data_IF_080252932252
#
_entry.id   IF_080252932252
#
_cell.length_a   1.000
_cell.length_b   1.000
_cell.length_c   1.000
_cell.angle_alpha   90.00
_cell.angle_beta   90.00
_cell.angle_gamma   90.00
#
_symmetry.space_group_name_H-M   'P 1'
#
loop_
_entity.id
_entity.type
_entity.pdbx_description
1 polymer ?
#
# COMPACT_ATOMS: atom_id res chain seq x y z
N UNK A 1 -5.71 3.80 0.38
CA UNK A 1 -6.54 4.38 0.04
C UNK A 1 -5.71 6.02 -0.86
N UNK A 2 -4.76 6.88 0.33
CA UNK A 2 -3.78 7.70 -0.46
C UNK A 2 -2.79 6.83 -1.52
N UNK A 3 -2.03 5.74 -1.32
CA UNK A 3 -1.00 5.48 -1.97
C UNK A 3 -2.07 4.61 -3.07
N UNK A 4 -2.74 4.30 -3.13
CA UNK A 4 -3.99 4.22 -4.83
C UNK A 4 -4.44 4.75 -5.27
N UNK A 5 -4.31 6.03 -4.86
CA UNK A 5 -4.96 7.17 -5.58
C UNK A 5 -3.76 7.93 -6.33
N UNK A 6 -2.31 7.57 -5.51
CA UNK A 6 -1.11 7.91 -6.38
C UNK A 6 -0.88 7.28 -7.13
N UNK A 7 -1.02 5.79 -6.72
CA UNK A 7 -0.77 4.75 -8.23
C UNK A 7 -1.56 4.96 -9.29
N UNK A 8 -2.60 5.07 -9.02
CA UNK A 8 -3.74 5.08 -10.43
C UNK A 8 -3.48 6.88 -10.88
N UNK A 9 -3.16 7.74 -10.55
CA UNK A 9 -2.65 8.96 -11.25
C UNK A 9 -1.06 8.53 -11.75
N UNK A 10 0.20 7.68 -11.18
CA UNK A 10 1.09 7.17 -11.74
C UNK A 10 0.52 6.62 -12.95
N UNK A 11 0.12 5.40 -12.98
CA UNK A 11 -0.72 4.43 -14.24
C UNK A 11 -1.48 5.26 -14.82
N UNK A 12 -2.21 6.10 -14.54
CA UNK A 12 -3.15 6.96 -16.25
C UNK A 12 -2.34 7.91 -16.95
N UNK A 13 -0.93 8.35 -16.32
CA UNK A 13 -0.33 9.73 -17.17
C UNK A 13 0.87 8.59 -17.51
N UNK A 14 1.59 7.02 -17.09
CA UNK A 14 2.74 6.67 -17.86
C UNK A 14 1.73 6.13 -18.95
N UNK A 15 0.82 5.28 -18.88
CA UNK A 15 -0.34 4.54 -19.86
C UNK A 15 -0.32 5.82 -21.25
N UNK A 16 -0.35 7.15 -21.16
CA UNK A 16 -0.08 8.11 -21.89
C UNK A 16 0.51 8.88 -22.82
N UNK A 17 2.10 8.83 -21.58
CA UNK A 17 3.33 9.11 -21.93
C UNK A 17 4.53 8.08 -21.33
N UNK A 18 4.73 6.70 -21.50
CA UNK A 18 6.00 6.26 -20.97
C UNK A 18 7.20 6.81 -20.10
N UNK A 19 7.13 7.92 -20.95
CA UNK A 19 8.53 8.76 -20.65
C UNK A 19 8.45 10.01 -19.28
N UNK A 20 7.19 9.83 -18.94
CA UNK A 20 6.99 11.31 -17.77
C UNK A 20 7.72 10.52 -16.52
N UNK A 21 7.74 12.10 -16.39
CA UNK A 21 8.35 11.84 -14.75
C UNK A 21 7.07 12.56 -13.92
N UNK A 22 6.98 11.62 -12.58
CA UNK A 22 5.94 11.46 -11.75
C UNK A 22 6.22 10.98 -10.29
N UNK A 23 6.41 12.11 -9.30
CA UNK A 23 6.16 11.85 -7.79
C UNK A 23 4.80 12.77 -7.28
N UNK A 24 4.16 11.72 -7.45
CA UNK A 24 2.67 12.26 -6.69
C UNK A 24 2.37 11.43 -5.30
N UNK A 25 2.25 12.94 -4.74
CA UNK A 25 1.81 12.17 -3.22
C UNK A 25 -0.26 12.82 -3.00
N UNK A 26 -0.81 11.87 -1.84
CA UNK A 26 -1.99 12.20 -2.22
C UNK A 26 -2.30 12.37 -0.57
N UNK A 27 -2.99 13.03 0.29
CA UNK A 27 -3.12 13.20 1.31
C UNK A 27 -4.83 13.34 1.69
N UNK A 28 -5.47 12.77 2.24
CA UNK A 28 -7.16 12.66 2.46
C UNK A 28 -7.35 12.86 4.06
N UNK A 29 -8.35 13.41 4.48
CA UNK A 29 -8.84 13.89 5.62
C UNK A 29 -10.26 13.78 5.05
N UNK A 30 -11.49 14.40 6.15
CA UNK A 30 -12.84 14.44 6.24
C UNK A 30 -13.06 15.24 4.81
N UNK A 31 -13.92 14.61 4.37
CA UNK A 31 -14.59 15.03 3.35
C UNK A 31 -13.86 15.73 1.80
N UNK A 32 -11.81 15.18 2.36
CA UNK A 32 -11.36 15.79 1.42
C UNK A 32 -10.32 14.99 0.61
N UNK A 33 -9.72 15.49 -0.83
CA UNK A 33 -8.20 14.65 -1.32
C UNK A 33 -7.51 15.45 -1.45
N UNK A 34 -6.97 15.53 -1.26
CA UNK A 34 -5.23 16.70 -1.97
C UNK A 34 -4.56 16.03 -2.67
N UNK A 35 -4.06 16.18 -4.04
CA UNK A 35 -2.93 15.64 -4.63
C UNK A 35 -2.52 16.66 -5.25
N UNK A 36 -0.93 16.03 -4.49
CA UNK A 36 0.11 17.69 -4.71
C UNK A 36 1.47 16.47 -5.34
N UNK A 37 2.44 17.10 -6.06
CA UNK A 37 3.31 16.64 -6.08
C UNK A 37 4.24 17.94 -7.57
N UNK A 38 5.09 16.75 -8.15
CA UNK A 38 5.51 17.24 -9.30
C UNK A 38 5.49 16.04 -10.56
N UNK A 39 5.01 16.98 -11.52
CA UNK A 39 4.85 15.82 -12.45
C UNK A 39 5.33 16.48 -13.72
N UNK A 40 6.12 15.94 -14.73
CA UNK A 40 6.54 16.09 -16.11
C UNK A 40 6.02 15.11 -17.11
N UNK A 41 4.97 15.57 -18.26
CA UNK A 41 4.34 14.45 -19.17
C UNK A 41 4.05 15.45 -20.13
N UNK A 42 3.49 14.85 -21.51
CA UNK A 42 2.86 14.99 -22.82
C UNK A 42 1.52 14.90 -22.88
N UNK A 43 0.89 14.15 -21.51
CA UNK A 43 -0.40 13.66 -21.51
C UNK A 43 -1.07 14.44 -20.50
N UNK A 44 -2.71 14.23 -21.17
CA UNK A 44 -3.38 14.86 -20.26
C UNK A 44 -4.72 13.95 -18.86
N UNK A 45 -4.81 14.26 -17.74
CA UNK A 45 -5.39 13.26 -17.01
C UNK A 45 -6.14 14.29 -16.20
N UNK A 46 -7.60 13.85 -16.12
CA UNK A 46 -8.56 14.12 -15.26
C UNK A 46 -8.19 13.90 -13.78
N UNK A 47 -7.26 14.42 -13.39
CA UNK A 47 -7.03 14.29 -11.83
C UNK A 47 -8.58 13.23 -10.67
N UNK A 48 -9.50 14.58 -10.93
CA UNK A 48 -10.35 14.90 -10.01
C UNK A 48 -11.42 13.46 -10.61
N UNK A 49 -12.23 13.50 -11.43
CA UNK A 49 -12.43 12.24 -11.81
C UNK A 49 -11.70 10.61 -11.74
N UNK A 50 -10.43 10.64 -11.88
CA UNK A 50 -9.91 9.27 -11.40
C UNK A 50 -9.61 9.29 -9.84
N UNK A 51 -9.70 10.26 -9.04
CA UNK A 51 -9.58 10.20 -7.93
C UNK A 51 -10.93 9.57 -7.54
N UNK A 52 -11.86 10.59 -8.08
CA UNK A 52 -13.33 10.11 -7.20
C UNK A 52 -13.80 8.61 -7.74
N UNK A 53 -13.67 8.39 -8.90
CA UNK A 53 -13.36 6.85 -9.21
C UNK A 53 -12.97 5.48 -8.36
N UNK A 54 -11.32 5.81 -8.12
CA UNK A 54 -10.85 5.11 -7.28
C UNK A 54 -10.82 4.98 -6.09
N UNK A 55 -11.33 6.11 -5.28
CA UNK A 55 -12.27 6.47 -4.06
C UNK A 55 -13.65 5.05 -3.99
N UNK A 56 -14.42 5.30 -4.52
CA UNK A 56 -15.53 4.70 -4.78
C UNK A 56 -15.10 3.19 -5.12
N UNK A 57 -14.38 2.43 -6.62
CA UNK A 57 -13.66 1.17 -6.05
C UNK A 57 -13.02 0.80 -4.62
N UNK A 58 -12.52 1.76 -4.25
CA UNK A 58 -12.27 1.02 -2.71
C UNK A 58 -13.75 0.56 -2.05
N UNK A 59 -14.27 1.38 -2.44
CA UNK A 59 -15.96 0.86 -1.90
C UNK A 59 -16.55 2.33 -0.94
N UNK A 60 -16.12 2.98 -0.65
CA UNK A 60 -16.42 4.80 0.26
C UNK A 60 -17.47 5.31 -1.19
N UNK A 61 -18.09 4.39 -1.63
CA UNK A 61 -19.31 4.92 -2.54
C UNK A 61 -20.69 5.55 -1.62
N UNK A 62 -21.04 5.64 -0.10
CA UNK A 62 -21.85 6.00 0.02
C UNK A 62 -21.55 6.96 1.65
N UNK A 63 -22.31 8.23 1.69
CA UNK A 63 -21.79 9.51 2.93
C UNK A 63 -22.35 8.45 4.20
N UNK A 64 -22.92 7.45 3.92
CA UNK A 64 -23.55 6.82 5.46
C UNK A 64 -21.88 6.18 5.96
N UNK A 65 -20.72 5.80 5.23
CA UNK A 65 -19.49 4.54 5.40
C UNK A 65 -18.57 6.31 6.02
N UNK A 66 -18.74 7.74 5.78
CA UNK A 66 -17.80 8.76 6.49
C UNK A 66 -17.30 9.40 5.43
N UNK A 67 -17.27 8.97 4.54
CA UNK A 67 -16.76 9.13 3.08
C UNK A 67 -17.00 8.85 1.88
N UNK A 68 -16.67 9.73 0.53
CA UNK A 68 -17.66 9.37 -0.54
C UNK A 68 -16.81 10.13 -1.52
N UNK A 69 -16.22 9.18 -2.44
CA UNK A 69 -15.66 9.67 -3.89
C UNK A 69 -16.69 10.73 -4.92
N UNK A 70 -17.93 9.69 -4.75
CA UNK A 70 -18.88 11.27 -5.30
C UNK A 70 -18.92 12.53 -5.29
N UNK A 71 -18.60 12.72 -3.40
CA UNK A 71 -19.83 14.08 -2.69
C UNK A 71 -18.04 14.68 -2.51
N UNK A 72 -16.88 13.98 -2.09
CA UNK A 72 -15.83 14.75 -1.35
C UNK A 72 -15.12 16.00 -2.11
N UNK A 73 -14.43 16.79 -1.92
CA UNK A 73 -13.77 17.55 -2.40
C UNK A 73 -12.16 17.49 -2.65
N UNK A 74 -12.07 17.26 -4.20
CA UNK A 74 -10.68 17.28 -4.27
C UNK A 74 -9.84 18.52 -4.81
N UNK A 75 -8.27 18.74 -4.25
CA UNK A 75 -8.05 19.41 -4.57
C UNK A 75 -6.45 19.04 -5.95
N UNK A 76 -6.19 19.76 -6.27
CA UNK A 76 -4.99 19.20 -7.19
C UNK A 76 -3.77 20.44 -7.24
N UNK A 77 -2.80 19.97 -6.76
CA UNK A 77 -1.62 21.28 -7.07
C UNK A 77 -0.48 20.26 -7.47
N UNK A 78 -0.37 20.39 -8.63
CA UNK A 78 0.83 20.10 -9.21
C UNK A 78 1.66 20.21 -10.45
N UNK A 79 3.20 20.91 -10.00
CA UNK A 79 3.86 21.50 -10.53
C UNK A 79 4.24 20.65 -11.88
N UNK A 80 5.23 21.61 -12.81
CA UNK A 80 6.65 20.54 -13.47
C UNK A 80 7.75 20.53 -12.35
N UNK A 81 8.39 19.32 -12.65
CA UNK A 81 9.79 19.22 -11.94
C UNK A 81 10.38 20.01 -12.19
N UNK A 82 11.38 20.55 -10.95
CA UNK A 82 12.41 21.76 -10.58
C UNK A 82 13.36 21.24 -12.22
N UNK A 83 13.79 22.34 -12.75
CA UNK A 83 14.87 22.18 -13.86
C UNK A 83 16.41 21.55 -13.29
N UNK A 84 16.71 21.93 -11.86
CA UNK A 84 17.52 21.46 -11.03
C UNK A 84 18.06 20.09 -10.99
N UNK A 85 16.45 19.60 -10.58
CA UNK A 85 16.35 18.27 -10.14
C UNK A 85 16.56 17.47 -11.71
N UNK A 86 15.59 17.61 -12.55
CA UNK A 86 15.87 17.59 -13.72
C UNK A 86 17.40 16.74 -14.65
N UNK A 87 18.21 18.15 -13.97
CA UNK A 87 19.71 17.78 -14.88
C UNK A 87 20.40 16.30 -14.19
N UNK A 88 20.07 16.01 -12.67
CA UNK A 88 20.25 14.70 -12.40
C UNK A 88 19.45 13.43 -12.56
N UNK A 89 18.56 13.92 -12.79
CA UNK A 89 17.56 12.56 -13.58
C UNK A 89 18.17 12.28 -15.08
N UNK A 90 18.06 13.39 -15.89
CA UNK A 90 18.21 13.38 -17.27
C UNK A 90 19.74 12.71 -17.89
N UNK A 91 20.76 13.20 -16.91
CA UNK A 91 21.80 12.39 -17.03
C UNK A 91 22.57 12.45 -16.11
N UNK A 92 23.45 11.15 -15.84
CA UNK A 92 24.23 10.44 -14.67
C UNK A 92 25.67 11.59 -14.35
N UNK A 93 25.91 11.79 -13.42
CA UNK A 93 27.45 12.74 -13.02
C UNK A 93 28.26 12.41 -13.63
N UNK A 94 28.45 10.83 -14.12
CA UNK A 94 29.54 10.25 -15.06
C UNK A 94 29.33 10.93 -15.96
N UNK A 95 28.23 10.78 -16.70
CA UNK A 95 28.09 11.37 -18.16
C UNK A 95 28.52 12.92 -18.38
N UNK A 96 28.38 14.18 -17.30
CA UNK A 96 28.00 15.42 -16.92
C UNK A 96 29.44 15.58 -16.76
N UNK A 97 30.76 14.94 -15.97
CA UNK A 97 31.90 15.18 -15.76
C UNK A 97 32.09 14.35 -17.01
N UNK A 98 32.09 13.37 -18.07
CA UNK A 98 32.67 13.05 -19.26
C UNK A 98 33.70 12.13 -18.45
N UNK A 99 33.35 11.14 -17.62
CA UNK A 99 33.72 10.05 -16.95
C UNK A 99 32.71 9.02 -17.56
N UNK A 100 31.64 9.22 -17.72
CA UNK A 100 31.06 7.40 -18.46
C UNK A 100 30.75 7.09 -19.89
N UNK A 101 30.70 6.00 -19.94
CA UNK A 101 31.20 5.35 -21.01
C UNK A 101 29.89 5.70 -22.27
N UNK A 102 30.04 4.95 -23.18
CA UNK A 102 28.85 4.55 -24.32
C UNK A 102 28.05 4.00 -23.91
N UNK A 103 27.93 3.40 -23.01
CA UNK A 103 26.32 2.89 -22.48
C UNK A 103 25.55 3.30 -22.22
N UNK A 104 24.08 3.13 -23.19
CA UNK A 104 23.11 3.68 -23.25
C UNK A 104 22.41 3.68 -21.42
N UNK A 105 22.06 2.54 -21.08
CA UNK A 105 22.19 2.29 -20.05
C UNK A 105 22.44 3.10 -18.46
N UNK A 106 24.00 3.58 -18.94
CA UNK A 106 24.55 4.29 -17.59
C UNK A 106 24.09 5.97 -17.79
N UNK A 107 23.14 6.04 -18.63
CA UNK A 107 22.73 7.50 -18.95
C UNK A 107 21.93 8.22 -18.18
N UNK A 108 21.34 7.58 -17.87
CA UNK A 108 20.20 7.95 -16.32
C UNK A 108 20.78 8.16 -15.24
N UNK A 109 20.45 9.09 -14.74
CA UNK A 109 20.59 9.72 -13.36
C UNK A 109 19.48 8.96 -12.33
N UNK A 110 20.51 9.08 -10.93
CA UNK A 110 19.67 8.37 -10.20
C UNK A 110 18.79 9.68 -9.35
N UNK A 111 18.69 10.66 -9.44
CA UNK A 111 17.97 12.05 -9.36
C UNK A 111 18.28 12.41 -7.74
N UNK A 112 18.06 11.24 -6.60
CA UNK A 112 18.26 11.07 -5.79
C UNK A 112 19.46 10.55 -5.06
N UNK A 113 20.06 10.53 -3.50
CA UNK A 113 20.40 9.61 -3.01
C UNK A 113 19.16 8.67 -2.22
N UNK A 114 19.58 7.18 -1.79
CA UNK A 114 18.98 6.40 -1.25
C UNK A 114 19.69 5.34 -0.78
N UNK A 115 18.84 4.72 0.46
CA UNK A 115 19.21 3.21 1.12
C UNK A 115 18.25 2.20 1.10
N UNK A 116 18.42 1.23 -0.16
CA UNK A 116 17.29 0.67 -0.26
C UNK A 116 17.96 -0.90 0.71
N UNK A 117 17.12 -1.92 0.84
CA UNK A 117 16.92 -3.37 1.04
C UNK A 117 16.16 -4.37 0.44
N UNK A 118 16.88 -5.21 -0.35
CA UNK A 118 16.08 -6.24 -0.57
C UNK A 118 16.32 -7.90 0.32
N UNK A 119 15.06 -8.47 0.65
CA UNK A 119 15.08 -9.40 1.81
C UNK A 119 14.43 -10.70 1.08
N UNK A 120 14.83 -11.95 1.49
CA UNK A 120 13.98 -13.33 0.95
C UNK A 120 14.13 -14.09 1.94
N UNK A 121 12.64 -14.71 2.15
CA UNK A 121 13.54 -16.05 2.93
C UNK A 121 12.53 -17.18 2.73
N UNK A 122 12.74 -18.55 3.20
CA UNK A 122 12.04 -19.91 2.38
C UNK A 122 10.75 -20.33 3.01
N UNK A 123 10.35 -19.63 3.68
CA UNK A 123 9.10 -19.31 4.95
C UNK A 123 7.70 -19.44 4.41
N UNK A 124 7.45 -18.70 2.80
CA UNK A 124 6.28 -18.77 2.14
C UNK A 124 6.98 -19.02 0.07
N UNK A 125 5.87 -19.22 -0.33
CA UNK A 125 5.95 -19.80 -1.45
C UNK A 125 6.24 -18.57 -2.39
N UNK A 126 5.86 -16.97 -1.93
CA UNK A 126 6.53 -15.78 -2.20
C UNK A 126 8.25 -15.28 -1.73
N UNK A 127 8.32 -16.31 -0.78
CA UNK A 127 9.96 -16.19 -0.22
C UNK A 127 9.83 -14.53 0.36
N UNK A 128 8.59 -14.93 1.17
CA UNK A 128 8.32 -13.43 2.41
C UNK A 128 8.63 -14.35 3.74
N UNK A 129 8.63 -13.61 4.89
CA UNK A 129 8.29 -13.52 5.93
C UNK A 129 6.85 -13.87 6.34
N UNK A 130 6.45 -15.27 6.91
CA UNK A 130 5.54 -15.63 7.06
C UNK A 130 4.57 -14.43 8.03
N UNK A 131 4.51 -13.63 9.00
CA UNK A 131 3.56 -12.71 9.22
C UNK A 131 3.27 -11.60 8.62
N UNK A 132 4.00 -11.25 8.40
CA UNK A 132 4.06 -9.93 6.93
C UNK A 132 3.23 -10.66 6.27
N UNK A 133 3.60 -11.87 5.38
CA UNK A 133 2.60 -12.35 4.38
C UNK A 133 1.00 -12.55 4.32
N UNK A 134 1.16 -13.48 5.36
CA UNK A 134 -0.20 -13.88 5.91
C UNK A 134 -1.21 -12.90 6.48
N UNK A 135 -0.55 -11.78 7.28
CA UNK A 135 -1.05 -10.09 7.21
C UNK A 135 -1.62 -10.05 6.07
N UNK A 136 -1.07 -9.92 5.05
CA UNK A 136 -1.44 -9.37 3.65
C UNK A 136 -2.38 -10.19 3.10
N UNK A 137 -2.39 -11.45 3.34
CA UNK A 137 -3.20 -12.78 2.48
C UNK A 137 -5.02 -12.46 3.35
N UNK A 138 -4.82 -12.24 5.06
CA UNK A 138 -5.64 -11.46 5.63
C UNK A 138 -6.42 -10.40 5.11
N UNK A 139 -6.01 -9.62 4.84
CA UNK A 139 -6.42 -7.79 4.17
C UNK A 139 -6.64 -8.32 3.09
N UNK A 140 -5.95 -9.34 2.67
CA UNK A 140 -6.56 -9.34 0.68
C UNK A 140 -8.19 -9.87 0.93
N UNK A 141 -8.30 -11.39 1.97
CA UNK A 141 -9.21 -11.47 2.13
C UNK A 141 -10.68 -10.76 2.51
N UNK A 142 -10.11 -9.88 3.65
CA UNK A 142 -11.03 -9.24 4.01
C UNK A 142 -12.12 -8.53 2.98
N UNK A 143 -10.93 -7.68 2.26
CA UNK A 143 -11.56 -7.01 0.76
C UNK A 143 -12.39 -7.71 -0.15
N UNK A 144 -12.25 -9.15 -0.16
CA UNK A 144 -12.59 -10.23 -0.96
C UNK A 144 -14.15 -11.06 -0.29
N UNK A 145 -14.19 -10.75 1.11
CA UNK A 145 -15.06 -11.08 1.36
C UNK A 145 -16.54 -10.19 1.64
N UNK A 146 -16.24 -9.03 1.78
CA UNK A 146 -17.16 -7.56 1.78
C UNK A 146 -17.69 -7.23 0.02
N UNK A 147 -16.35 -6.98 -0.54
CA UNK A 147 -16.81 -7.10 -2.53
C UNK A 147 -17.62 -8.41 -2.97
N UNK A 148 -17.74 -9.33 -1.93
CA UNK A 148 -18.85 -10.66 -2.68
C UNK A 148 -19.94 -10.90 -1.89
N UNK A 149 -19.98 -9.48 -0.76
CA UNK A 149 -21.38 -9.95 -0.06
C UNK A 149 -21.71 -10.76 0.78
N UNK A 150 -20.26 -11.63 0.73
CA UNK A 150 -20.35 -12.40 1.68
C UNK A 150 -21.27 -12.28 3.30
N UNK A 151 -19.89 -11.17 3.74
CA UNK A 151 -20.31 -10.34 5.25
C UNK A 151 -20.61 -8.70 4.87
N UNK A 152 -22.21 -8.81 4.38
CA UNK A 152 -22.21 -7.95 3.59
C UNK A 152 -22.44 -6.12 4.77
N UNK A 153 -22.14 -6.27 6.10
CA UNK A 153 -22.08 -5.11 6.78
C UNK A 153 -20.35 -5.12 6.89
N UNK A 154 -19.40 -5.43 6.18
CA UNK A 154 -18.28 -4.71 6.19
C UNK A 154 -18.11 -3.61 5.73
N UNK A 155 -17.26 -2.72 6.33
CA UNK A 155 -17.08 -1.59 5.45
C UNK A 155 -15.20 -1.68 4.78
N UNK A 156 -15.06 -0.63 4.07
CA UNK A 156 -13.85 -0.80 3.43
C UNK A 156 -12.49 -0.88 4.50
N UNK A 157 -12.49 0.31 5.26
CA UNK A 157 -11.25 0.54 6.26
C UNK A 157 -10.93 -1.17 7.30
N UNK A 158 -9.74 -1.51 7.34
CA UNK A 158 -9.42 -2.70 8.04
C UNK A 158 -8.38 -2.77 8.17
N UNK A 159 -8.02 -3.49 9.42
CA UNK A 159 -6.08 -3.76 9.52
C UNK A 159 -6.28 -5.28 10.00
N UNK A 160 -4.98 -6.05 9.78
CA UNK A 160 -4.58 -7.11 10.66
C UNK A 160 -3.46 -7.28 10.80
N UNK A 161 -3.31 -8.21 12.05
CA UNK A 161 -1.90 -8.53 12.19
C UNK A 161 -1.86 -9.93 12.87
N UNK A 162 -0.32 -10.28 12.68
CA UNK A 162 -0.34 -11.67 12.71
C UNK A 162 1.45 -11.70 13.48
N UNK A 163 1.24 -12.38 14.76
CA UNK A 163 2.16 -13.14 15.20
C UNK A 163 2.71 -14.60 15.44
N UNK A 164 3.63 -14.62 15.35
CA UNK A 164 4.44 -15.65 14.53
C UNK A 164 5.32 -16.57 15.78
N UNK A 165 5.36 -17.45 16.76
CA UNK A 165 6.71 -18.18 17.10
C UNK A 165 7.83 -18.62 16.25
N UNK A 166 9.19 -18.31 16.59
CA UNK A 166 10.18 -18.98 15.79
C UNK A 166 10.68 -19.86 16.95
N UNK A 167 11.24 -21.11 16.65
CA UNK A 167 12.06 -21.89 17.23
C UNK A 167 13.66 -21.85 15.99
N UNK A 168 15.01 -21.82 16.21
CA UNK A 168 15.43 -21.58 15.45
C UNK A 168 15.89 -21.01 14.08
N UNK A 169 15.08 -19.78 14.41
CA UNK A 169 14.70 -19.02 12.82
C UNK A 169 13.73 -19.75 12.22
N UNK A 170 12.77 -20.66 12.55
CA UNK A 170 11.86 -20.97 11.62
C UNK A 170 10.60 -20.43 12.04
N UNK A 171 9.13 -20.25 11.39
CA UNK A 171 7.94 -20.37 11.92
C UNK A 171 7.68 -21.69 12.54
N UNK A 172 7.17 -21.73 13.59
CA UNK A 172 6.57 -22.78 14.43
C UNK A 172 5.37 -22.86 14.72
N UNK A 173 4.69 -22.00 15.18
CA UNK A 173 3.32 -21.71 15.31
C UNK A 173 2.45 -19.99 15.59
N UNK A 174 1.51 -20.34 14.53
CA UNK A 174 0.61 -18.81 14.77
C UNK A 174 0.31 -18.69 16.56
N UNK A 175 0.49 -17.61 17.11
CA UNK A 175 0.70 -17.47 17.75
C UNK A 175 -0.99 -16.62 18.42
N UNK A 176 -1.05 -15.24 17.05
CA UNK A 176 -2.08 -14.50 17.92
C UNK A 176 -2.38 -13.96 16.32
N UNK A 177 -3.99 -14.00 16.04
CA UNK A 177 -4.02 -13.05 14.78
C UNK A 177 -4.92 -11.93 15.50
N UNK A 178 -4.99 -11.06 14.95
CA UNK A 178 -6.10 -9.63 15.11
C UNK A 178 -6.16 -9.21 13.45
N UNK A 179 -7.48 -8.72 13.49
CA UNK A 179 -8.38 -8.29 12.86
C UNK A 179 -9.14 -6.90 13.06
N UNK A 180 -8.82 -5.72 13.21
CA UNK A 180 -10.22 -4.72 13.14
C UNK A 180 -10.40 -4.16 11.49
N UNK A 181 -11.70 -4.28 11.81
CA UNK A 181 -12.64 -3.94 10.44
C UNK A 181 -13.86 -3.09 10.82
N UNK A 182 -14.01 -1.77 10.24
CA UNK A 182 -14.80 -1.19 9.84
C UNK A 182 -16.37 -1.87 9.14
N UNK A 183 -17.44 -1.66 10.21
CA UNK A 183 -18.94 -2.65 10.32
C UNK A 183 -20.00 -1.43 9.84
N UNK A 184 -21.22 -1.64 9.41
CA UNK A 184 -22.44 -1.00 10.28
C UNK A 184 -22.69 -1.46 11.36
N UNK A 185 -23.85 0.14 11.88
CA UNK A 185 -24.19 0.00 12.93
C UNK A 185 -25.15 -0.96 13.20
N UNK A 186 -25.02 -1.38 14.27
CA UNK A 186 -26.25 -2.09 14.73
C UNK A 186 -25.63 -3.80 15.01
N UNK A 187 -24.40 -3.92 14.51
CA UNK A 187 -23.76 -5.27 14.34
C UNK A 187 -23.23 -5.96 15.98
N UNK A 188 -23.26 -7.53 16.19
CA UNK A 188 -23.06 -7.99 17.40
C UNK A 188 -21.70 -8.19 17.52
N UNK A 189 -20.63 -7.77 17.73
CA UNK A 189 -19.22 -7.82 17.45
C UNK A 189 -18.88 -9.61 18.15
N UNK A 190 -19.72 -9.94 19.25
CA UNK A 190 -19.25 -11.17 19.79
C UNK A 190 -19.88 -12.64 18.84
N UNK A 191 -21.11 -11.96 18.92
CA UNK A 191 -21.92 -13.05 18.02
C UNK A 191 -22.23 -12.96 16.99
N UNK A 192 -21.81 -12.34 16.28
CA UNK A 192 -21.62 -12.19 14.88
C UNK A 192 -20.84 -11.83 13.79
N UNK A 193 -20.28 -10.43 14.50
CA UNK A 193 -18.50 -9.72 13.48
C UNK A 193 -17.47 -10.88 14.03
N UNK A 194 -17.29 -10.89 15.05
CA UNK A 194 -16.24 -12.28 15.08
C UNK A 194 -16.50 -13.96 14.58
N UNK A 195 -17.41 -14.04 14.51
CA UNK A 195 -17.68 -16.02 13.96
C UNK A 195 -17.53 -15.74 12.15
N UNK A 196 -18.22 -15.02 12.22
CA UNK A 196 -18.24 -14.21 10.71
C UNK A 196 -16.32 -13.92 9.98
N UNK A 197 -16.03 -13.53 10.40
CA UNK A 197 -14.61 -13.14 10.17
C UNK A 197 -13.52 -14.23 10.42
N UNK A 198 -13.95 -15.30 11.36
CA UNK A 198 -13.10 -16.18 11.86
C UNK A 198 -13.46 -17.46 10.53
N UNK A 199 -14.86 -17.53 10.66
CA UNK A 199 -15.39 -18.51 9.04
C UNK A 199 -14.93 -18.22 7.90
N UNK A 200 -15.22 -17.10 7.54
CA UNK A 200 -14.64 -16.51 6.41
C UNK A 200 -13.44 -15.35 5.67
N UNK A 201 -12.72 -15.37 6.61
CA UNK A 201 -11.65 -14.90 6.34
C UNK A 201 -10.50 -15.44 7.07
N UNK A 202 -10.42 -16.04 8.22
CA UNK A 202 -9.07 -16.97 8.88
C UNK A 202 -8.89 -17.67 8.79
N UNK A 203 -10.28 -18.75 8.78
CA UNK A 203 -10.02 -19.82 8.64
C UNK A 203 -9.28 -20.76 7.14
N UNK A 204 -9.72 -19.98 6.29
CA UNK A 204 -9.07 -20.66 4.78
C UNK A 204 -8.00 -20.25 4.90
N UNK A 205 -6.70 -19.29 5.60
CA UNK A 205 -6.03 -18.43 5.12
C UNK A 205 -4.59 -19.72 6.65
N UNK A 206 -5.44 -20.46 7.39
CA UNK A 206 -4.60 -20.44 8.21
C UNK A 206 -3.59 -21.96 7.37
N UNK A 207 -2.23 -21.60 7.80
CA UNK A 207 -1.26 -22.75 7.37
C UNK A 207 -1.79 -24.42 8.33
N UNK A 208 -1.70 -25.16 7.34
CA UNK A 208 -2.22 -26.33 7.48
C UNK A 208 -0.90 -27.30 8.37
N UNK A 209 0.57 -26.80 7.97
CA UNK A 209 1.71 -26.91 8.42
C UNK A 209 2.34 -26.96 9.78
N UNK A 210 1.44 -25.49 10.49
CA UNK A 210 2.09 -24.99 11.53
C UNK A 210 1.02 -25.05 12.61
N UNK A 211 1.68 -25.12 13.54
CA UNK A 211 0.91 -25.44 14.96
C UNK A 211 0.09 -24.36 15.91
N UNK A 212 -1.72 -24.46 15.40
CA UNK A 212 -2.13 -23.52 15.59
C UNK A 212 -3.37 -24.12 17.11
N UNK A 213 -2.35 -24.46 18.04
CA UNK A 213 -3.23 -24.84 18.93
C UNK A 213 -3.05 -23.22 19.90
N UNK A 214 -3.86 -23.12 20.56
CA UNK A 214 -3.79 -22.20 21.75
C UNK A 214 -3.60 -20.97 20.66
N UNK A 215 -4.42 -20.70 19.13
CA UNK A 215 -3.93 -19.96 18.62
C UNK A 215 -5.14 -18.89 19.37
N UNK A 216 -4.80 -17.27 19.27
CA UNK A 216 -5.60 -16.69 20.39
C UNK A 216 -6.34 -15.55 18.79
N UNK A 217 -7.91 -15.44 18.96
CA UNK A 217 -8.15 -14.54 17.79
C UNK A 217 -8.60 -13.11 18.37
N UNK A 218 -8.17 -12.04 17.89
CA UNK A 218 -9.21 -10.73 18.12
C UNK A 218 -9.68 -10.36 17.16
N UNK A 219 -10.84 -9.88 17.41
CA UNK A 219 -11.73 -9.19 16.49
C UNK A 219 -12.14 -7.63 17.30
N UNK A 220 -11.85 -6.56 16.59
CA UNK A 220 -12.25 -5.35 16.93
C UNK A 220 -12.32 -5.55 18.40
N UNK A 221 -10.66 -5.61 18.90
CA UNK A 221 -10.49 -5.40 20.42
C UNK A 221 -10.64 -3.89 21.22
N UNK A 222 -10.94 -3.18 20.25
CA UNK A 222 -11.43 -1.73 20.95
C UNK A 222 -12.91 -1.45 21.54
N UNK A 223 -13.79 -2.71 20.50
CA UNK A 223 -14.99 -2.14 20.94
C UNK A 223 -15.53 -1.44 19.30
N UNK A 224 -16.56 -1.21 18.67
CA UNK A 224 -17.46 -0.52 17.95
C UNK A 224 -16.41 0.33 16.91
N UNK A 225 -16.00 -0.21 15.10
CA UNK A 225 -15.90 0.45 14.41
C UNK A 225 -16.60 0.46 13.57
N UNK A 226 -17.49 1.87 13.68
CA UNK A 226 -18.62 2.38 12.79
C UNK A 226 -18.02 3.18 11.70
N UNK A 227 -17.42 4.11 12.63
CA UNK A 227 -15.99 5.38 12.01
C UNK A 227 -15.07 4.57 11.58
N UNK A 228 -14.93 5.13 9.90
CA UNK A 228 -13.31 4.82 9.80
C UNK A 228 -12.27 5.17 8.16
N UNK A 229 -12.40 4.89 7.66
CA UNK A 229 -11.16 5.61 6.17
C UNK A 229 -11.12 6.61 6.88
N UNK A 230 -11.04 7.70 5.81
CA UNK A 230 -10.80 9.31 5.87
C UNK A 230 -11.42 10.15 7.14
N UNK A 231 -12.35 10.05 7.28
CA UNK A 231 -13.33 10.68 7.96
C UNK A 231 -12.42 10.32 9.95
N UNK A 232 -12.16 9.18 10.26
CA UNK A 232 -11.57 8.82 11.18
C UNK A 232 -10.27 9.26 11.55
N UNK A 233 -9.41 9.14 10.28
CA UNK A 233 -7.77 9.26 10.39
C UNK A 233 -7.31 9.76 8.95
N UNK A 234 -6.82 10.33 9.09
CA UNK A 234 -5.61 11.21 7.89
C UNK A 234 -4.94 10.18 7.51
N UNK A 235 -4.97 9.60 5.55
CA UNK A 235 -3.99 9.51 4.97
C UNK A 235 -3.67 10.14 4.38
N UNK A 236 -1.80 9.84 3.96
CA UNK A 236 -0.93 10.01 3.63
C UNK A 236 -0.17 9.27 2.40
N UNK A 237 -0.20 9.25 1.28
CA UNK A 237 0.88 8.61 0.35
C UNK A 237 2.28 8.15 1.40
N UNK A 238 2.52 7.02 1.38
CA UNK A 238 4.03 6.94 1.96
C UNK A 238 4.17 6.22 3.59
N UNK A 239 3.08 6.53 3.81
CA UNK A 239 2.74 6.22 5.60
C UNK A 239 3.16 4.80 5.74
N UNK A 240 3.10 4.02 5.13
CA UNK A 240 2.79 2.31 5.77
C UNK A 240 4.56 1.72 4.69
N UNK A 241 5.18 1.97 4.86
CA UNK A 241 6.25 1.69 4.22
C UNK A 241 6.76 0.25 4.42
N UNK A 242 6.74 0.24 5.74
CA UNK A 242 6.70 -1.25 6.58
C UNK A 242 6.02 -2.65 6.55
N UNK A 243 5.21 -1.95 6.28
CA UNK A 243 3.92 -2.61 5.70
C UNK A 243 4.10 -3.09 4.11
N UNK A 244 4.56 -2.04 3.24
CA UNK A 244 4.60 -2.01 1.69
C UNK A 244 6.19 -3.09 1.40
N UNK A 245 6.44 -3.70 2.37
CA UNK A 245 7.87 -4.33 2.39
C UNK A 245 7.72 -5.61 3.14
N UNK A 246 9.01 -6.00 4.10
CA UNK A 246 9.01 -6.88 4.97
C UNK A 246 8.67 -7.10 6.51
N UNK A 247 7.52 -6.17 7.07
CA UNK A 247 6.96 -5.86 8.30
C UNK A 247 7.75 -5.97 9.44
N UNK A 248 8.86 -5.34 9.33
CA UNK A 248 10.17 -5.35 9.82
C UNK A 248 11.37 -6.73 10.10
N UNK A 249 10.99 -7.42 9.54
CA UNK A 249 12.06 -8.44 9.19
C UNK A 249 12.85 -8.12 8.60
N UNK A 250 13.09 -7.15 7.50
CA UNK A 250 14.38 -6.15 7.26
C UNK A 250 14.64 -4.69 7.54
N UNK A 251 15.43 -4.57 7.16
CA UNK A 251 15.80 -2.81 6.97
C UNK A 251 14.80 -2.23 6.40
N UNK A 252 14.61 -1.08 6.71
CA UNK A 252 14.41 0.24 5.65
C UNK A 252 15.00 1.30 5.09
N UNK A 253 15.01 1.89 4.21
CA UNK A 253 15.85 2.67 3.86
C UNK A 253 14.93 4.38 3.95
N UNK A 254 13.38 4.04 4.23
CA UNK A 254 12.41 5.64 4.28
C UNK A 254 11.94 5.45 3.11
N UNK A 255 12.59 5.08 2.26
CA UNK A 255 11.75 5.19 0.70
C UNK A 255 10.33 5.05 0.79
N UNK A 256 9.39 5.41 0.08
CA UNK A 256 7.77 5.20 -0.40
C UNK A 256 8.32 4.71 -1.39
N UNK A 257 6.96 3.98 -2.05
CA UNK A 257 6.74 3.31 -3.63
C UNK A 257 6.01 3.98 -4.31
N UNK A 258 4.55 4.79 -3.73
CA UNK A 258 3.50 5.14 -4.17
C UNK A 258 3.70 6.29 -4.74
N UNK A 259 3.14 6.48 -6.16
CA UNK A 259 2.97 7.74 -6.94
C UNK A 259 4.67 7.88 -7.72
N UNK A 260 5.29 7.25 -8.03
CA UNK A 260 7.14 7.63 -7.92
C UNK A 260 6.74 6.50 -9.25
N UNK A 261 7.05 7.20 -10.63
CA UNK A 261 7.66 6.86 -11.29
C UNK A 261 9.09 6.13 -11.47
N UNK A 262 9.11 4.91 -12.21
CA UNK A 262 10.47 3.60 -12.34
C UNK A 262 12.67 4.57 -12.14
N UNK A 263 12.38 6.03 -12.57
CA UNK A 263 13.39 6.92 -12.47
C UNK A 263 13.73 7.22 -10.99
N UNK A 264 12.70 7.12 -9.95
CA UNK A 264 12.90 7.37 -8.45
C UNK A 264 13.30 5.95 -8.31
N UNK A 265 14.26 5.66 -7.11
CA UNK A 265 14.99 5.23 -7.07
C UNK A 265 14.81 4.47 -5.75
N UNK A 266 13.91 5.13 -5.36
CA UNK A 266 13.34 4.68 -3.46
C UNK A 266 12.40 3.27 -4.43
N UNK A 267 12.07 3.72 -5.53
CA UNK A 267 11.07 2.25 -6.08
C UNK A 267 11.73 1.12 -6.75
N UNK A 268 12.31 1.64 -7.90
CA UNK A 268 12.94 0.92 -8.85
C UNK A 268 14.25 0.58 -8.52
N UNK A 269 14.99 0.75 -7.13
CA UNK A 269 16.49 -0.06 -6.82
C UNK A 269 15.97 -0.69 -5.79
N UNK A 270 14.48 -0.39 -4.92
CA UNK A 270 14.45 -1.57 -4.00
C UNK A 270 14.03 -2.53 -4.19
N UNK A 271 12.79 -2.39 -5.35
CA UNK A 271 12.77 -3.87 -6.36
C UNK A 271 13.73 -4.65 -6.92
N UNK A 272 14.87 -3.96 -7.44
CA UNK A 272 15.94 -4.54 -7.92
C UNK A 272 16.87 -5.09 -6.73
N UNK A 273 16.77 -4.61 -5.44
CA UNK A 273 17.05 -5.76 -4.77
C UNK A 273 16.17 -6.69 -3.93
N UNK A 274 15.11 -6.49 -4.37
CA UNK A 274 14.43 -7.35 -4.34
C UNK A 274 14.66 -8.82 -4.99
N UNK A 275 14.65 -8.71 -6.15
CA UNK A 275 15.11 -8.93 -7.02
C UNK A 275 16.21 -9.86 -7.08
N UNK A 276 17.32 -9.05 -6.78
CA UNK A 276 18.74 -9.75 -6.32
C UNK A 276 18.71 -10.54 -5.11
N UNK A 277 17.51 -10.62 -4.09
CA UNK A 277 17.71 -11.45 -2.82
C UNK A 277 16.59 -12.90 -3.18
N UNK A 278 16.27 -12.95 -3.71
CA UNK A 278 15.28 -13.70 -4.27
C UNK A 278 15.94 -14.83 -5.61
#
# INVERSE_FOLDING_TARGET
MADQISDAVLDAILEGDPSSRVACETLLTTGLVVVAGEVTTSTYVDIPALVRETVCDIGYDNDAYGFNGETCGVLVSLDAQSPDIAQGVDAAFELRTGKGGEDVLNAQGAGDQGMMFGYACDETPDLMPLPIWLSHRLSERLAQVRRAAAVPYLRPDGKTQVSVVYEDGRPVRIDTVLISTQHAGGIDLEEQLRPDLIEHVIKPLLPTDLDTEGLRIFVNPTGIFELGGPHADTGLTGRKIIVDTYGGMARHGGGAFSGKDPSKVDRSAAYAARWVAK
#
